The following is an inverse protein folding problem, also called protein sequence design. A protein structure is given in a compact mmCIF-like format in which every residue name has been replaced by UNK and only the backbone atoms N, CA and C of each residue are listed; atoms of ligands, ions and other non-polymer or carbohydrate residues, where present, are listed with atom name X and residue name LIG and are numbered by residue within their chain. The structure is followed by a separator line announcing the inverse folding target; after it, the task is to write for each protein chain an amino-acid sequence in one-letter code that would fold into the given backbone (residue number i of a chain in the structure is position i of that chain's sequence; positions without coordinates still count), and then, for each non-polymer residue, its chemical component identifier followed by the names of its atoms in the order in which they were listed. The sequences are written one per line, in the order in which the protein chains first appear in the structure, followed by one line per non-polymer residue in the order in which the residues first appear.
data_IF_591108531613
#
_entry.id   IF_591108531613
#
_cell.length_a   1.000
_cell.length_b   1.000
_cell.length_c   1.000
_cell.angle_alpha   90.00
_cell.angle_beta   90.00
_cell.angle_gamma   90.00
#
_symmetry.space_group_name_H-M   'P 1'
#
loop_
_entity.id
_entity.type
_entity.pdbx_description
1 polymer ?
#
# COMPACT_ATOMS: atom_id res chain seq x y z
N UNK A 1 22.48 -5.73 -12.46
CA UNK A 1 23.47 -4.20 -13.00
C UNK A 1 23.23 -2.73 -13.06
N UNK A 2 21.79 -2.66 -13.12
CA UNK A 2 21.48 -1.05 -13.32
C UNK A 2 21.50 -0.12 -12.58
N UNK A 3 21.72 -0.34 -10.61
CA UNK A 3 21.96 0.51 -10.01
C UNK A 3 23.33 1.04 -9.61
N UNK A 4 24.11 -0.21 -9.36
CA UNK A 4 25.65 -0.20 -9.18
C UNK A 4 26.45 1.06 -10.22
N UNK A 5 26.04 0.75 -11.98
CA UNK A 5 26.32 1.63 -12.53
C UNK A 5 26.15 2.56 -12.98
N UNK A 6 24.72 3.16 -11.96
CA UNK A 6 24.18 4.41 -11.98
C UNK A 6 25.19 5.63 -11.73
N UNK A 7 25.04 6.42 -12.25
CA UNK A 7 26.20 7.75 -11.74
C UNK A 7 25.56 8.39 -10.66
N UNK A 8 24.26 8.45 -10.31
CA UNK A 8 23.73 9.18 -9.45
C UNK A 8 24.14 8.54 -8.38
N UNK A 9 23.78 6.54 -8.59
CA UNK A 9 24.27 6.01 -7.14
C UNK A 9 25.24 5.65 -6.75
N UNK A 10 26.14 5.99 -7.33
CA UNK A 10 27.80 6.05 -7.47
C UNK A 10 28.00 7.68 -7.05
N UNK A 11 27.54 8.62 -7.31
CA UNK A 11 28.05 9.81 -6.48
C UNK A 11 27.46 9.69 -4.99
N UNK A 12 26.32 8.95 -4.86
CA UNK A 12 25.14 8.81 -3.63
C UNK A 12 26.55 8.48 -2.66
N UNK A 13 27.07 7.05 -3.22
CA UNK A 13 28.03 5.98 -2.11
C UNK A 13 29.16 6.63 -1.95
N UNK A 14 29.81 7.10 -2.81
CA UNK A 14 31.01 8.19 -2.53
C UNK A 14 30.82 9.23 -1.32
N UNK A 15 29.69 9.85 -1.68
CA UNK A 15 29.21 11.13 -0.69
C UNK A 15 29.00 10.13 0.76
N UNK A 16 28.52 9.24 0.85
CA UNK A 16 28.78 8.15 1.97
C UNK A 16 30.09 7.73 2.38
N UNK A 17 30.87 7.34 1.48
CA UNK A 17 32.40 6.81 2.04
C UNK A 17 32.66 8.16 2.65
N UNK A 18 32.36 9.52 1.94
CA UNK A 18 33.35 10.22 2.56
C UNK A 18 33.02 11.49 3.82
N UNK A 19 31.52 10.77 3.59
CA UNK A 19 31.24 12.07 5.00
C UNK A 19 30.21 11.25 6.44
N UNK A 20 29.78 9.90 5.72
CA UNK A 20 28.37 9.48 6.45
C UNK A 20 29.01 9.36 8.48
N UNK A 21 30.33 8.82 8.32
CA UNK A 21 31.01 9.02 9.92
C UNK A 21 30.59 10.27 10.69
N UNK A 22 30.25 11.43 10.24
CA UNK A 22 30.33 12.64 10.50
C UNK A 22 28.94 13.26 10.52
N UNK A 23 28.22 12.56 10.81
CA UNK A 23 26.37 12.59 10.29
C UNK A 23 25.95 11.94 11.87
N UNK A 24 25.05 13.19 12.97
CA UNK A 24 25.05 12.75 14.21
C UNK A 24 23.79 13.79 14.45
N UNK A 25 22.45 13.06 14.61
CA UNK A 25 21.36 13.12 14.61
C UNK A 25 21.04 14.26 15.34
N UNK A 26 21.85 14.25 16.64
CA UNK A 26 21.44 15.69 17.73
C UNK A 26 21.89 17.15 17.01
N UNK A 27 23.10 16.97 16.31
CA UNK A 27 24.16 18.40 16.30
C UNK A 27 23.44 18.84 14.94
N UNK A 28 22.96 17.66 14.24
CA UNK A 28 21.78 18.24 12.32
C UNK A 28 20.44 18.64 12.90
N UNK A 29 20.14 18.38 14.57
CA UNK A 29 18.85 19.20 14.81
C UNK A 29 19.16 20.38 15.53
N UNK A 30 20.24 20.81 15.93
CA UNK A 30 20.85 21.74 16.97
C UNK A 30 21.68 22.57 15.56
N UNK A 31 21.94 22.44 14.89
CA UNK A 31 22.46 23.34 13.04
C UNK A 31 21.53 23.56 12.52
N UNK A 32 20.31 23.06 12.70
CA UNK A 32 19.49 23.50 11.65
C UNK A 32 17.67 23.01 12.44
N UNK A 33 17.31 24.94 13.20
CA UNK A 33 16.37 24.73 13.83
C UNK A 33 14.93 24.45 13.20
N UNK A 34 15.02 24.37 11.43
CA UNK A 34 13.76 24.37 10.66
C UNK A 34 13.56 22.81 10.04
N UNK A 35 14.79 22.09 10.78
CA UNK A 35 14.48 20.93 10.11
C UNK A 35 13.52 19.96 10.42
N UNK A 36 12.43 19.80 10.89
CA UNK A 36 11.18 19.25 11.19
C UNK A 36 10.75 19.95 9.77
N UNK A 37 10.38 20.92 10.08
CA UNK A 37 9.76 21.35 8.31
C UNK A 37 9.93 21.39 7.50
N UNK A 38 11.39 21.14 7.21
CA UNK A 38 12.09 21.09 5.59
C UNK A 38 11.97 19.50 5.63
N UNK A 39 12.31 18.40 6.38
CA UNK A 39 12.19 16.74 6.49
C UNK A 39 11.01 16.00 6.70
N UNK A 40 9.61 17.18 6.72
CA UNK A 40 8.66 16.90 7.29
C UNK A 40 7.17 17.38 5.92
N UNK A 41 6.38 16.42 5.86
CA UNK A 41 5.06 16.88 4.86
C UNK A 41 3.96 16.72 5.51
N UNK A 42 2.86 17.49 5.75
CA UNK A 42 1.67 16.91 5.64
C UNK A 42 0.88 16.73 4.85
N UNK A 43 -0.19 15.61 4.72
CA UNK A 43 -0.86 15.36 3.54
C UNK A 43 -2.16 15.73 4.24
N UNK A 44 -2.98 16.41 3.40
CA UNK A 44 -4.43 16.74 3.81
C UNK A 44 -5.10 15.78 2.58
N UNK A 45 -6.30 14.93 3.23
CA UNK A 45 -6.90 14.15 2.89
C UNK A 45 -8.27 14.33 3.12
N UNK A 46 -9.27 13.85 3.06
CA UNK A 46 -11.37 14.63 3.21
C UNK A 46 -11.48 14.34 4.66
N UNK A 47 -10.75 12.74 5.29
CA UNK A 47 -11.24 12.02 6.66
C UNK A 47 -9.88 12.85 7.39
N UNK A 48 -8.87 13.75 7.50
CA UNK A 48 -7.93 14.09 8.20
C UNK A 48 -6.31 14.05 7.86
N UNK A 49 -5.69 14.54 8.63
CA UNK A 49 -4.47 14.68 8.11
C UNK A 49 -3.05 13.88 8.11
N UNK A 50 -2.61 13.74 7.26
CA UNK A 50 -1.45 12.27 7.84
C UNK A 50 0.16 13.29 7.59
N UNK A 51 0.77 13.36 8.94
CA UNK A 51 1.93 13.84 9.06
C UNK A 51 2.99 12.70 8.48
N UNK A 52 4.18 12.59 7.72
CA UNK A 52 5.34 12.38 7.06
C UNK A 52 6.63 13.30 8.13
N UNK A 53 6.77 12.80 9.42
CA UNK A 53 7.76 13.39 10.03
C UNK A 53 9.12 12.30 9.37
N UNK A 54 10.28 12.52 8.05
CA UNK A 54 11.74 12.10 8.33
C UNK A 54 12.52 12.90 8.24
N UNK A 55 12.27 13.99 9.55
CA UNK A 55 13.02 14.48 9.88
C UNK A 55 14.24 13.87 11.05
N UNK A 56 14.66 12.71 11.68
CA UNK A 56 14.90 11.81 12.16
C UNK A 56 15.69 11.21 11.42
N UNK A 57 15.78 10.76 9.96
CA UNK A 57 16.83 10.27 9.70
C UNK A 57 17.97 10.47 9.13
N UNK A 58 19.24 9.79 8.98
CA UNK A 58 20.36 10.46 8.69
C UNK A 58 21.03 10.98 6.99
N UNK A 59 19.98 11.88 7.02
CA UNK A 59 20.00 12.67 5.97
C UNK A 59 19.87 14.10 5.51
N UNK A 60 20.52 14.92 5.07
CA UNK A 60 20.71 16.33 4.77
C UNK A 60 20.47 16.95 3.69
N UNK A 61 20.07 18.20 3.17
CA UNK A 61 19.07 18.54 2.14
C UNK A 61 20.22 18.07 0.82
N UNK A 62 21.50 17.69 0.64
CA UNK A 62 22.20 17.19 -0.20
C UNK A 62 22.01 15.58 -0.39
N UNK A 63 21.67 15.14 0.32
CA UNK A 63 21.38 13.56 0.34
C UNK A 63 19.87 13.48 0.30
N UNK A 64 19.49 14.29 0.43
CA UNK A 64 17.78 14.06 -0.06
C UNK A 64 17.64 14.47 -1.75
N UNK A 65 18.63 15.59 -2.00
CA UNK A 65 18.68 15.72 -3.40
C UNK A 65 19.05 14.69 -4.35
N UNK A 66 20.11 14.30 -3.91
CA UNK A 66 20.98 12.73 -4.59
C UNK A 66 19.71 11.60 -4.56
N UNK A 67 19.31 11.45 -3.49
CA UNK A 67 18.48 10.75 -3.26
C UNK A 67 17.25 10.79 -4.37
N UNK A 68 16.84 11.69 -4.92
CA UNK A 68 15.73 12.69 -5.76
C UNK A 68 16.08 12.05 -6.98
N UNK A 69 17.64 12.61 -7.34
CA UNK A 69 18.05 12.85 -8.94
C UNK A 69 18.24 10.88 -9.11
N UNK A 70 18.98 10.26 -8.13
CA UNK A 70 19.07 8.94 -8.53
C UNK A 70 17.19 8.03 -8.66
N UNK A 71 16.48 8.38 -7.73
CA UNK A 71 14.58 7.99 -8.16
C UNK A 71 14.34 8.33 -9.38
N UNK A 72 15.05 9.62 -10.21
CA UNK A 72 14.58 10.37 -11.49
C UNK A 72 15.83 8.95 -12.72
N UNK A 73 17.12 8.85 -12.71
CA UNK A 73 17.74 8.53 -13.39
C UNK A 73 17.26 6.63 -13.32
N UNK A 74 16.87 6.33 -12.32
CA UNK A 74 16.50 4.55 -11.84
C UNK A 74 14.98 4.70 -12.89
N UNK A 75 14.22 5.80 -13.51
CA UNK A 75 12.99 5.33 -13.93
C UNK A 75 11.86 5.56 -13.51
N UNK A 76 11.70 5.56 -11.70
CA UNK A 76 11.11 5.07 -11.23
C UNK A 76 9.32 5.94 -11.51
N UNK A 77 8.97 7.38 -11.78
CA UNK A 77 8.57 7.79 -12.67
C UNK A 77 7.84 7.29 -13.88
N UNK A 78 8.81 6.78 -14.74
CA UNK A 78 8.12 5.54 -16.18
C UNK A 78 7.86 4.42 -15.74
N UNK A 79 8.33 3.88 -14.12
CA UNK A 79 7.90 2.92 -13.93
C UNK A 79 6.03 2.57 -12.99
N UNK A 80 6.05 3.92 -12.60
CA UNK A 80 5.14 4.38 -12.03
C UNK A 80 3.83 4.36 -13.58
N UNK A 81 3.86 5.46 -14.09
CA UNK A 81 3.37 5.37 -15.05
C UNK A 81 2.38 3.89 -16.03
N UNK A 82 3.75 3.19 -16.21
CA UNK A 82 3.44 1.98 -16.54
C UNK A 82 2.78 0.88 -15.78
N UNK A 83 2.74 1.18 -14.76
CA UNK A 83 1.84 0.10 -13.45
C UNK A 83 0.49 0.89 -13.47
N UNK A 84 0.69 2.39 -13.64
CA UNK A 84 -1.01 2.91 -13.51
C UNK A 84 -1.47 2.98 -15.14
N UNK A 85 -1.02 2.34 -15.86
CA UNK A 85 -1.84 2.41 -17.64
C UNK A 85 -1.96 0.99 -17.88
N UNK A 86 -2.12 0.29 -17.10
CA UNK A 86 -2.16 -1.50 -17.29
C UNK A 86 -0.80 -1.95 -18.03
N UNK A 87 0.25 -1.46 -18.13
CA UNK A 87 1.68 -2.30 -18.98
C UNK A 87 2.00 -3.84 -18.13
N UNK A 88 2.43 -4.56 -18.42
CA UNK A 88 2.68 -5.75 -18.29
C UNK A 88 4.14 -6.16 -17.34
N UNK A 89 4.03 -4.86 -16.44
CA UNK A 89 5.53 -5.10 -15.72
C UNK A 89 5.73 -6.13 -15.09
N UNK A 90 4.97 -7.00 -15.00
CA UNK A 90 5.13 -7.50 -14.10
C UNK A 90 6.16 -9.22 -15.17
N UNK A 91 6.98 -9.22 -15.90
CA UNK A 91 7.74 -9.09 -17.22
C UNK A 91 7.95 -10.96 -16.79
N UNK A 92 7.96 -11.16 -15.96
CA UNK A 92 8.33 -12.86 -15.84
C UNK A 92 6.83 -14.01 -16.25
N UNK A 93 5.94 -13.50 -15.24
CA UNK A 93 4.62 -13.76 -15.44
C UNK A 93 4.25 -13.56 -16.90
N UNK A 94 4.90 -11.80 -17.41
CA UNK A 94 4.11 -11.76 -18.61
C UNK A 94 2.03 -10.67 -17.98
N UNK A 95 2.58 -10.12 -17.14
CA UNK A 95 1.04 -9.50 -16.14
C UNK A 95 1.01 -8.25 -15.94
N UNK A 96 -0.27 -7.53 -16.23
CA UNK A 96 -0.31 -6.11 -15.18
C UNK A 96 -0.35 -6.38 -13.73
N UNK A 97 -0.36 -4.94 -13.34
CA UNK A 97 -0.58 -5.13 -11.73
C UNK A 97 -0.80 -3.89 -11.16
N UNK A 98 -2.43 -4.15 -11.45
CA UNK A 98 -3.57 -2.85 -11.18
C UNK A 98 -4.21 -3.16 -10.17
N UNK A 99 -3.37 -3.27 -8.36
CA UNK A 99 -4.12 -3.15 -7.24
C UNK A 99 -4.55 -1.80 -7.19
N UNK A 100 -4.19 -1.13 -8.17
CA UNK A 100 -4.88 0.20 -8.07
C UNK A 100 -6.15 0.35 -8.49
N UNK A 101 -6.35 -0.23 -9.63
CA UNK A 101 -8.09 -0.30 -10.04
C UNK A 101 -8.51 -0.73 -9.59
N UNK A 102 -8.81 -1.46 -8.29
CA UNK A 102 -9.55 -1.94 -7.35
C UNK A 102 -9.78 -1.50 -6.37
N UNK A 103 -9.58 0.20 -6.32
CA UNK A 103 -9.56 1.53 -5.66
C UNK A 103 -9.35 2.12 -6.40
N UNK A 104 -10.01 2.68 -7.73
CA UNK A 104 -10.44 3.86 -8.25
C UNK A 104 -11.36 4.07 -8.58
N UNK A 105 -11.12 5.06 -7.32
CA UNK A 105 -13.43 6.05 -6.87
C UNK A 105 -13.27 6.72 -7.95
N UNK A 106 -12.46 6.97 -8.96
CA UNK A 106 -12.63 8.31 -10.37
C UNK A 106 -13.54 7.49 -11.82
N UNK A 107 -13.43 6.30 -11.61
CA UNK A 107 -13.44 5.48 -12.52
C UNK A 107 -12.63 6.16 -14.08
N UNK A 108 -11.78 6.56 -13.80
CA UNK A 108 -11.31 6.69 -15.18
C UNK A 108 -11.07 5.07 -15.87
N UNK A 109 -10.87 5.18 -16.77
CA UNK A 109 -10.86 3.47 -17.42
C UNK A 109 -8.77 3.30 -17.61
N UNK A 110 -8.83 2.01 -17.07
CA UNK A 110 -7.57 1.30 -16.60
C UNK A 110 -7.67 0.25 -18.17
N UNK A 111 -6.79 0.32 -19.09
CA UNK A 111 -6.98 -1.08 -20.19
C UNK A 111 -6.20 -1.88 -19.73
N UNK A 112 -6.33 -3.31 -20.21
CA UNK A 112 -5.68 -3.94 -20.35
C UNK A 112 -6.09 -5.20 -21.05
N UNK A 113 -5.02 -5.12 -22.42
CA UNK A 113 -5.35 -6.22 -23.49
C UNK A 113 -6.23 -5.29 -24.48
N UNK A 114 -6.28 -4.03 -24.03
CA UNK A 114 -7.62 -3.14 -25.00
C UNK A 114 -8.56 -3.16 -24.73
N UNK A 115 -9.31 -3.62 -23.29
CA UNK A 115 -10.17 -3.83 -22.74
C UNK A 115 -10.35 -3.03 -21.38
N UNK A 116 -11.31 -2.11 -20.55
CA UNK A 116 -11.62 -1.47 -19.49
C UNK A 116 -12.03 -2.37 -18.73
N UNK A 117 -10.88 -2.38 -17.23
CA UNK A 117 -11.28 -3.27 -16.24
C UNK A 117 -12.28 -2.88 -15.39
N UNK A 118 -12.72 -1.10 -15.32
CA UNK A 118 -13.18 -1.17 -14.39
C UNK A 118 -14.45 -1.21 -14.38
N UNK A 119 -15.39 -1.78 -15.31
CA UNK A 119 -16.89 -2.34 -15.45
C UNK A 119 -16.77 -3.72 -14.29
N UNK A 120 -16.02 -4.23 -14.59
CA UNK A 120 -15.77 -5.60 -13.82
C UNK A 120 -15.73 -5.41 -12.41
N UNK A 121 -14.34 -4.73 -12.39
CA UNK A 121 -13.99 -4.20 -10.92
C UNK A 121 -15.28 -3.88 -10.36
N UNK A 122 -16.14 -2.79 -10.76
CA UNK A 122 -17.34 -2.32 -10.03
C UNK A 122 -18.26 -3.34 -10.02
N UNK A 123 -18.48 -4.08 -11.36
CA UNK A 123 -20.01 -5.40 -10.66
C UNK A 123 -19.30 -6.46 -9.76
N UNK A 124 -18.36 -6.68 -9.64
CA UNK A 124 -17.51 -7.22 -8.62
C UNK A 124 -17.89 -7.19 -6.95
N UNK A 125 -17.56 -5.50 -6.77
CA UNK A 125 -17.84 -4.78 -5.86
C UNK A 125 -19.22 -4.43 -5.53
N UNK A 126 -20.37 -4.19 -6.29
CA UNK A 126 -21.64 -4.47 -6.31
C UNK A 126 -22.24 -6.12 -5.63
N UNK A 127 -21.28 -6.73 -6.07
CA UNK A 127 -21.95 -8.10 -6.01
C UNK A 127 -21.68 -8.51 -4.08
N UNK A 128 -20.57 -8.07 -4.13
CA UNK A 128 -20.41 -7.95 -2.69
C UNK A 128 -20.49 -7.60 -1.62
N UNK A 129 -21.51 -5.98 -2.37
CA UNK A 129 -22.43 -5.05 -1.54
C UNK A 129 -23.65 -5.59 -1.19
N UNK A 130 -24.11 -6.31 -2.05
CA UNK A 130 -25.24 -7.45 -2.38
C UNK A 130 -25.59 -8.44 -1.01
N UNK A 131 -24.10 -8.94 -1.48
CA UNK A 131 -24.33 -9.94 -0.53
C UNK A 131 -24.36 -9.91 0.94
N UNK A 132 -22.99 -8.68 1.41
CA UNK A 132 -22.94 -8.09 2.80
C UNK A 132 -24.41 -7.96 3.14
N UNK A 133 -25.25 -7.22 2.64
CA UNK A 133 -26.64 -6.46 3.02
C UNK A 133 -27.01 -7.99 2.77
N UNK A 134 -27.73 -8.87 2.37
CA UNK A 134 -28.12 -10.21 2.42
C UNK A 134 -27.87 -10.74 3.87
N UNK A 135 -26.37 -10.79 4.36
CA UNK A 135 -25.95 -11.38 5.43
C UNK A 135 -26.43 -10.89 6.65
N UNK A 136 -25.82 -9.16 6.57
CA UNK A 136 -26.06 -8.70 8.15
C UNK A 136 -27.21 -8.41 8.12
N UNK A 137 -28.52 -8.32 7.26
CA UNK A 137 -29.83 -8.04 7.47
C UNK A 137 -30.33 -8.98 7.74
N UNK A 138 -29.61 -10.47 8.17
CA UNK A 138 -30.61 -11.69 7.71
C UNK A 138 -31.38 -12.32 7.01
N UNK A 139 -31.46 -11.31 6.08
CA UNK A 139 -32.05 -12.41 4.63
C UNK A 139 -31.60 -13.41 4.36
N UNK A 140 -29.86 -13.75 4.38
CA UNK A 140 -29.46 -15.06 4.31
C UNK A 140 -29.96 -15.76 5.20
N UNK A 141 -30.27 -17.19 5.05
CA UNK A 141 -30.51 -18.02 6.03
C UNK A 141 -30.02 -18.96 5.45
N UNK A 142 -29.34 -19.69 7.06
CA UNK A 142 -28.71 -21.27 7.07
C UNK A 142 -29.69 -22.13 6.35
N UNK A 143 -28.96 -23.78 6.56
CA UNK A 143 -29.81 -24.87 5.77
C UNK A 143 -31.31 -25.08 6.78
N UNK A 144 -31.16 -24.53 8.15
CA UNK A 144 -32.06 -24.26 9.11
C UNK A 144 -33.13 -23.62 9.27
N UNK A 145 -33.21 -22.36 8.52
CA UNK A 145 -33.88 -21.22 8.58
C UNK A 145 -33.35 -19.93 9.32
N UNK A 146 -32.49 -20.17 10.31
CA UNK A 146 -31.61 -19.50 11.30
C UNK A 146 -31.07 -18.50 10.29
N UNK A 147 -30.68 -17.42 10.36
CA UNK A 147 -29.64 -16.39 10.56
C UNK A 147 -28.25 -16.66 10.52
N UNK A 148 -27.20 -15.95 9.55
CA UNK A 148 -26.18 -16.31 9.88
C UNK A 148 -25.67 -15.55 10.79
N UNK A 149 -24.76 -16.18 12.06
CA UNK A 149 -24.17 -15.30 12.99
C UNK A 149 -22.22 -15.25 13.15
N UNK A 150 -22.00 -16.19 12.42
CA UNK A 150 -20.62 -16.42 12.59
C UNK A 150 -20.19 -16.15 11.15
N UNK A 151 -18.92 -15.87 10.49
CA UNK A 151 -18.37 -15.61 9.25
C UNK A 151 -17.03 -16.93 9.39
N UNK A 152 -16.67 -17.64 8.96
CA UNK A 152 -15.41 -18.02 8.71
C UNK A 152 -15.01 -18.04 7.66
N UNK A 153 -13.83 -17.19 7.43
CA UNK A 153 -12.83 -17.38 6.11
C UNK A 153 -11.49 -18.43 6.63
N UNK A 154 -12.09 -19.67 5.23
CA UNK A 154 -10.59 -20.48 5.27
C UNK A 154 -9.79 -20.29 4.02
N UNK A 155 -8.67 -20.09 4.35
CA UNK A 155 -7.66 -19.14 3.72
C UNK A 155 -6.60 -19.35 4.11
N UNK A 156 -5.67 -19.15 3.38
CA UNK A 156 -3.94 -20.01 3.28
C UNK A 156 -3.03 -18.60 3.38
N UNK A 157 -1.94 -18.32 3.48
CA UNK A 157 -1.05 -17.31 3.20
C UNK A 157 -1.54 -15.82 3.42
N UNK A 158 -1.86 -15.35 2.46
CA UNK A 158 -1.31 -13.81 2.07
C UNK A 158 -3.14 -13.23 1.93
N UNK A 159 -3.62 -14.05 1.83
CA UNK A 159 -5.23 -14.00 1.86
C UNK A 159 -5.79 -13.61 3.56
N UNK A 160 -5.00 -14.37 4.32
CA UNK A 160 -5.04 -14.57 6.21
C UNK A 160 -4.66 -13.36 6.95
N UNK A 161 -3.56 -13.02 6.29
CA UNK A 161 -2.51 -11.71 7.21
C UNK A 161 -3.77 -10.37 6.62
N UNK A 162 -4.10 -9.74 5.46
CA UNK A 162 -4.55 -9.26 5.39
C UNK A 162 -6.34 -8.91 5.82
N UNK A 163 -6.50 -9.83 5.68
CA UNK A 163 -8.26 -9.91 6.38
C UNK A 163 -8.44 -10.14 8.13
N UNK A 164 -7.27 -10.91 8.77
CA UNK A 164 -7.23 -10.66 9.90
C UNK A 164 -6.84 -9.26 10.67
N UNK A 165 -5.78 -8.91 10.38
CA UNK A 165 -5.44 -7.41 10.34
C UNK A 165 -6.58 -5.43 9.96
N UNK A 166 -7.29 -6.38 9.10
CA UNK A 166 -8.37 -5.43 9.01
C UNK A 166 -9.62 -5.80 9.78
N UNK A 167 -9.78 -6.83 9.74
CA UNK A 167 -11.15 -7.02 10.78
C UNK A 167 -10.52 -6.55 12.26
N UNK A 168 -9.64 -6.69 12.71
CA UNK A 168 -8.91 -6.15 14.21
C UNK A 168 -8.86 -4.92 14.00
N UNK A 169 -8.62 -3.98 13.25
CA UNK A 169 -8.21 -2.87 13.38
C UNK A 169 -9.69 -2.02 12.95
N UNK A 170 -10.63 -2.66 12.72
CA UNK A 170 -12.16 -1.92 11.98
C UNK A 170 -12.68 -2.42 13.69
N UNK A 171 -12.50 -3.02 14.41
CA UNK A 171 -13.47 -3.48 15.74
C UNK A 171 -14.23 -2.34 16.84
N UNK A 172 -13.66 -1.03 15.98
CA UNK A 172 -14.43 0.67 16.61
C UNK A 172 -16.05 0.32 15.84
N UNK A 173 -16.66 -0.22 14.72
CA UNK A 173 -18.16 0.28 14.29
C UNK A 173 -18.80 -0.60 14.10
N UNK A 174 -18.65 -1.68 14.39
CA UNK A 174 -19.65 -2.53 13.84
C UNK A 174 -20.28 -4.47 14.70
N UNK A 175 -20.65 -4.02 15.98
CA UNK A 175 -20.96 -5.27 16.48
C UNK A 175 -21.90 -6.67 16.01
N UNK A 176 -22.14 -6.15 14.98
CA UNK A 176 -23.08 -7.48 14.61
C UNK A 176 -22.86 -8.86 13.90
N UNK A 177 -21.85 -8.99 13.56
CA UNK A 177 -21.15 -10.04 13.64
C UNK A 177 -19.54 -10.55 14.38
N UNK A 178 -19.62 -11.82 15.21
CA UNK A 178 -17.83 -11.99 15.96
C UNK A 178 -16.98 -12.76 14.65
N UNK A 179 -16.17 -12.30 14.47
CA UNK A 179 -14.96 -12.98 13.53
C UNK A 179 -14.41 -14.20 14.81
N UNK A 180 -14.72 -15.79 14.21
CA UNK A 180 -14.44 -16.71 14.90
C UNK A 180 -12.59 -16.81 15.06
N UNK A 181 -12.09 -17.15 15.66
CA UNK A 181 -11.07 -17.28 15.34
C UNK A 181 -10.34 -18.45 14.75
N UNK A 182 -9.02 -18.63 13.56
CA UNK A 182 -8.79 -20.00 13.20
C UNK A 182 -8.22 -20.68 14.35
N UNK A 183 -8.56 -21.95 14.51
CA UNK A 183 -7.96 -22.76 15.29
C UNK A 183 -7.16 -23.96 13.85
N UNK A 184 -5.64 -23.34 14.15
CA UNK A 184 -5.34 -24.70 13.42
C UNK A 184 -4.65 -26.33 14.25
N UNK A 185 -5.72 -26.46 14.18
CA UNK A 185 -5.48 -28.03 14.71
C UNK A 185 -4.57 -28.66 13.40
N UNK A 186 -3.12 -29.30 13.76
CA UNK A 186 -2.39 -29.74 13.04
C UNK A 186 -2.48 -31.43 14.13
N UNK A 187 -3.32 -32.29 13.53
CA UNK A 187 -3.53 -33.84 13.98
C UNK A 187 -2.04 -34.55 13.27
N UNK A 188 -1.25 -34.51 14.13
CA UNK A 188 0.01 -35.84 13.55
C UNK A 188 -0.53 -36.77 14.03
#
# INVERSE_FOLDING_TARGET
MALTNDPNYKKLEQWYRDNAGSLNMRDMFESDKDRFSKFSTTLQTDDGEILLDFSKNLINQEVLSMLLAMAKSMGVEEAREKMFSGEKINFTEGRAVLHVALRNRSNEPITVDGQDVMPEVNRVLDKMKAFCQRVRSGQWKGFSGKSITDVNSLILFFSHVRTQDLCAGSHVEHQQLRPVGVSLHTHT
#
